data_IF_148869183996
#
_entry.id   IF_148869183996
#
_cell.length_a   1.000
_cell.length_b   1.000
_cell.length_c   1.000
_cell.angle_alpha   90.00
_cell.angle_beta   90.00
_cell.angle_gamma   90.00
#
_symmetry.space_group_name_H-M   'P 1'
#
loop_
_entity.id
_entity.type
_entity.pdbx_description
1 polymer ?
#
# COMPACT_ATOMS: atom_id res chain seq x y z
N UNK A 1 -5.88 -8.12 21.46
CA UNK A 1 -6.47 -6.58 21.42
C UNK A 1 -6.82 -6.02 20.16
N UNK A 2 -8.24 -5.45 19.45
CA UNK A 2 -9.00 -5.41 18.63
C UNK A 2 -8.30 -4.38 17.32
N UNK A 3 -7.64 -4.53 16.38
CA UNK A 3 -7.45 -4.06 15.34
C UNK A 3 -8.72 -3.68 14.17
N UNK A 4 -8.68 -2.53 13.31
CA UNK A 4 -9.15 -1.81 12.35
C UNK A 4 -8.37 -1.26 11.59
N UNK A 5 -8.90 -1.51 10.29
CA UNK A 5 -7.48 -1.34 8.97
C UNK A 5 -8.38 -0.01 8.40
N UNK A 6 -8.12 1.29 8.13
CA UNK A 6 -8.31 2.22 8.45
C UNK A 6 -7.49 2.71 6.79
N UNK A 7 -8.59 3.05 5.64
CA UNK A 7 -8.38 3.67 4.72
C UNK A 7 -8.34 4.74 4.11
N UNK A 8 -7.69 5.44 3.39
CA UNK A 8 -8.02 7.18 2.55
C UNK A 8 -9.21 7.78 2.59
N UNK A 9 -10.05 6.38 2.08
CA UNK A 9 -11.47 7.11 2.59
C UNK A 9 -12.53 7.46 3.54
N UNK A 10 -12.38 6.31 4.60
CA UNK A 10 -12.64 6.89 5.98
C UNK A 10 -11.59 7.72 6.71
N UNK A 11 -10.71 8.35 6.33
CA UNK A 11 -10.01 8.99 7.01
C UNK A 11 -10.61 10.35 6.36
N UNK A 12 -11.02 10.59 5.15
CA UNK A 12 -11.20 11.71 4.62
C UNK A 12 -12.93 12.29 4.83
N UNK A 13 -13.49 11.28 5.29
CA UNK A 13 -15.10 11.34 5.35
C UNK A 13 -14.58 11.32 6.88
N UNK A 14 -13.85 11.04 7.76
CA UNK A 14 -14.32 11.07 9.20
C UNK A 14 -13.77 12.72 9.98
N UNK A 15 -14.88 13.73 10.50
CA UNK A 15 -14.96 14.84 11.40
C UNK A 15 -13.49 15.42 11.10
N UNK A 16 -13.12 16.84 10.87
CA UNK A 16 -12.13 16.99 11.25
C UNK A 16 -11.51 16.89 12.46
N UNK A 17 -12.24 17.02 13.83
CA UNK A 17 -11.81 16.67 15.18
C UNK A 17 -11.76 15.41 15.14
N UNK A 18 -11.69 14.32 14.27
CA UNK A 18 -11.11 12.70 14.34
C UNK A 18 -12.39 11.99 15.19
N UNK A 19 -13.20 12.45 15.57
CA UNK A 19 -14.12 11.93 16.72
C UNK A 19 -14.73 10.48 16.94
N UNK A 20 -14.38 10.15 15.43
CA UNK A 20 -14.80 8.80 14.84
C UNK A 20 -13.48 8.06 15.35
N UNK A 21 -12.23 8.23 15.00
CA UNK A 21 -11.41 7.61 15.62
C UNK A 21 -10.87 7.66 17.07
N UNK A 22 -11.37 8.22 17.54
CA UNK A 22 -10.93 8.62 19.26
C UNK A 22 -11.85 7.80 19.28
N UNK A 23 -13.22 7.63 19.29
CA UNK A 23 -14.16 6.40 19.59
C UNK A 23 -14.11 5.22 19.70
N UNK A 24 -13.42 4.89 18.12
CA UNK A 24 -12.36 3.22 18.05
C UNK A 24 -11.78 3.08 18.89
N UNK A 25 -10.72 3.93 19.37
CA UNK A 25 -9.81 3.61 20.15
C UNK A 25 -10.57 3.84 21.73
N UNK A 26 -11.09 4.46 22.13
CA UNK A 26 -12.15 4.39 23.28
C UNK A 26 -12.50 2.76 23.54
N UNK A 27 -13.37 2.75 22.56
CA UNK A 27 -13.57 0.92 22.43
C UNK A 27 -12.54 -0.60 22.46
N UNK A 28 -11.37 -0.10 22.34
CA UNK A 28 -10.69 -0.63 22.17
C UNK A 28 -9.72 -1.05 21.25
N UNK A 29 -9.73 -0.90 20.07
CA UNK A 29 -9.18 -0.89 18.91
C UNK A 29 -8.18 -0.04 18.55
N UNK A 30 -6.88 -0.87 18.06
CA UNK A 30 -5.86 -0.08 17.37
C UNK A 30 -6.14 0.24 16.23
N UNK A 31 -5.82 1.32 15.28
CA UNK A 31 -5.88 1.83 14.06
C UNK A 31 -4.48 1.38 13.35
N UNK A 32 -5.17 0.90 12.05
CA UNK A 32 -4.13 0.18 11.33
C UNK A 32 -4.14 0.76 10.18
N UNK A 33 -3.05 1.38 9.98
CA UNK A 33 -2.40 2.02 8.77
C UNK A 33 -1.74 1.13 7.65
N UNK A 34 -2.23 0.91 6.61
CA UNK A 34 -1.52 0.35 5.62
C UNK A 34 -0.61 0.98 4.57
N UNK A 35 0.20 0.93 3.87
CA UNK A 35 1.16 1.61 2.95
C UNK A 35 0.02 2.45 2.03
N UNK A 36 -0.81 1.91 1.53
CA UNK A 36 -1.75 2.34 0.48
C UNK A 36 -2.15 3.83 0.74
N UNK A 37 -2.62 4.35 2.39
CA UNK A 37 -3.20 5.25 2.63
C UNK A 37 -2.29 6.33 2.41
N UNK A 38 -1.56 6.25 2.88
CA UNK A 38 -0.13 7.06 2.73
C UNK A 38 0.29 7.82 1.70
N UNK A 39 0.16 6.38 0.68
CA UNK A 39 0.31 6.91 -0.27
C UNK A 39 -0.88 7.71 -1.23
N UNK A 40 -1.92 7.46 -0.76
CA UNK A 40 -2.94 8.00 -1.18
C UNK A 40 -3.50 9.43 -0.57
N UNK A 41 -2.80 9.49 0.42
CA UNK A 41 -2.52 10.82 0.92
C UNK A 41 -1.66 11.78 0.80
N UNK A 42 -0.89 11.37 0.06
CA UNK A 42 0.46 12.25 -0.50
C UNK A 42 -0.02 12.25 -1.89
N UNK A 43 -0.11 11.48 -2.66
CA UNK A 43 -0.49 11.46 -4.32
C UNK A 43 -1.99 12.26 -4.81
N UNK A 44 -2.31 12.61 -3.48
CA UNK A 44 -3.76 13.55 -3.82
C UNK A 44 -3.19 15.33 -4.15
N UNK A 45 -3.87 15.38 -5.36
CA UNK A 45 -3.85 16.81 -5.84
C UNK A 45 -3.74 18.30 -4.54
N UNK A 46 -4.55 17.98 -3.47
CA UNK A 46 -4.92 18.50 -2.67
C UNK A 46 -4.02 18.37 -1.63
N UNK A 47 -2.72 19.22 -1.19
CA UNK A 47 -1.94 19.43 -0.17
C UNK A 47 -2.52 19.55 1.04
N UNK A 48 -3.55 19.77 1.07
CA UNK A 48 -4.27 20.15 2.28
C UNK A 48 -4.56 18.82 3.29
N UNK A 49 -4.50 17.55 2.46
CA UNK A 49 -5.22 16.75 3.34
C UNK A 49 -4.60 16.04 3.82
N UNK A 50 -3.04 16.17 3.48
CA UNK A 50 -2.08 14.89 4.55
C UNK A 50 -2.50 16.42 6.08
N UNK A 51 -2.61 17.61 6.33
CA UNK A 51 -2.69 18.41 7.41
C UNK A 51 -3.65 17.96 7.48
N UNK A 52 -4.91 18.00 7.27
CA UNK A 52 -6.23 17.43 7.96
C UNK A 52 -6.28 16.31 7.99
N UNK A 53 -5.58 15.17 7.74
CA UNK A 53 -4.92 14.11 8.76
C UNK A 53 -4.94 13.88 9.59
N UNK A 54 -2.96 14.45 9.34
CA UNK A 54 -2.37 14.93 10.85
C UNK A 54 -3.00 14.76 12.01
N UNK A 55 -4.03 15.97 11.69
CA UNK A 55 -4.80 16.32 12.91
C UNK A 55 -5.84 15.68 13.67
N UNK A 56 -6.68 14.70 12.77
CA UNK A 56 -7.37 13.86 13.27
C UNK A 56 -6.63 12.62 13.99
N UNK A 57 -5.17 12.39 12.99
CA UNK A 57 -4.38 11.12 13.59
C UNK A 57 -4.00 11.57 14.79
N UNK A 58 -3.15 13.21 15.24
CA UNK A 58 -2.80 13.20 16.38
C UNK A 58 -3.11 13.04 17.71
N UNK A 59 -4.66 12.85 17.86
CA UNK A 59 -5.48 12.42 19.03
C UNK A 59 -5.53 10.93 19.26
N UNK A 60 -4.99 10.47 18.32
CA UNK A 60 -5.21 8.40 17.94
C UNK A 60 -3.57 7.70 18.45
N UNK A 61 -2.43 8.97 17.86
CA UNK A 61 -1.34 8.15 17.64
C UNK A 61 -0.82 7.23 18.05
N UNK A 62 -0.65 7.09 19.23
CA UNK A 62 -0.32 5.81 20.05
C UNK A 62 -0.99 4.80 20.41
N UNK A 63 -2.25 4.66 19.20
CA UNK A 63 -2.99 3.46 19.01
C UNK A 63 -2.94 3.01 17.60
N UNK A 64 -1.69 3.53 16.82
CA UNK A 64 -1.26 3.34 15.99
C UNK A 64 -0.96 2.25 15.43
N UNK A 65 -0.68 1.06 13.93
CA UNK A 65 0.12 0.15 13.84
C UNK A 65 0.36 0.63 12.08
N UNK A 66 1.48 1.04 11.64
CA UNK A 66 1.86 0.58 10.42
C UNK A 66 1.82 -0.98 9.96
N UNK A 67 1.04 -1.41 9.08
CA UNK A 67 1.55 -2.46 8.20
C UNK A 67 2.21 -2.74 6.90
N UNK A 68 3.20 -3.69 6.75
CA UNK A 68 3.67 -3.50 5.66
C UNK A 68 2.74 -3.87 4.06
N UNK A 69 3.29 -3.60 2.83
CA UNK A 69 2.70 -4.06 2.31
C UNK A 69 2.23 -5.79 1.67
N UNK A 70 1.25 -6.35 1.37
CA UNK A 70 1.00 -7.72 1.33
C UNK A 70 2.24 -8.27 0.29
N UNK A 71 2.54 -7.75 -0.51
CA UNK A 71 3.06 -8.09 -1.53
C UNK A 71 4.62 -7.96 -1.18
N UNK A 72 5.22 -7.01 -0.30
CA UNK A 72 6.52 -6.92 0.35
C UNK A 72 6.63 -8.27 1.57
N UNK A 73 5.74 -8.20 2.09
CA UNK A 73 5.31 -9.53 2.64
C UNK A 73 5.90 -11.27 2.54
N UNK A 74 4.96 -11.17 1.09
CA UNK A 74 5.10 -12.69 0.46
C UNK A 74 6.40 -12.28 0.03
N UNK A 75 7.23 -11.20 -0.65
CA UNK A 75 8.43 -11.46 -1.48
C UNK A 75 9.74 -11.85 -0.35
N UNK A 76 9.44 -11.62 1.16
CA UNK A 76 10.30 -11.76 2.16
C UNK A 76 9.83 -13.12 2.27
N UNK A 77 8.88 -14.17 2.57
CA UNK A 77 8.71 -15.17 2.43
C UNK A 77 8.74 -16.03 1.79
N UNK A 78 8.99 -15.79 0.44
CA UNK A 78 9.63 -16.25 -0.89
C UNK A 78 11.37 -16.59 -0.83
N UNK A 79 12.02 -15.09 -0.62
CA UNK A 79 13.31 -15.17 -0.19
C UNK A 79 13.97 -15.70 1.35
N UNK A 80 12.83 -15.75 2.24
CA UNK A 80 13.56 -16.71 3.71
C UNK A 80 13.10 -17.81 3.38
N UNK A 81 12.24 -18.57 2.92
CA UNK A 81 11.32 -19.59 2.67
C UNK A 81 10.67 -20.12 4.68
N UNK A 82 10.27 -18.60 4.70
CA UNK A 82 9.75 -18.84 6.22
C UNK A 82 8.49 -17.80 6.40
N UNK A 83 7.21 -18.00 7.54
CA UNK A 83 6.13 -17.07 7.05
C UNK A 83 6.83 -15.99 7.69
N UNK A 84 5.91 -14.82 7.41
CA UNK A 84 6.23 -13.48 8.72
C UNK A 84 5.17 -13.83 9.57
N UNK A 85 5.99 -13.78 11.03
CA UNK A 85 5.38 -13.75 11.74
C UNK A 85 4.27 -12.49 12.00
N UNK A 86 4.85 -11.32 11.61
CA UNK A 86 3.88 -10.02 11.92
C UNK A 86 3.54 -9.16 10.61
N UNK A 87 2.61 -8.55 10.07
CA UNK A 87 2.61 -7.51 9.46
C UNK A 87 3.22 -6.09 9.52
N UNK A 88 3.73 -6.06 10.82
CA UNK A 88 3.80 -4.42 11.79
C UNK A 88 5.53 -4.16 11.19
N UNK A 89 5.22 -3.12 10.73
CA UNK A 89 6.59 -2.03 10.13
C UNK A 89 6.71 -1.54 12.12
N UNK A 90 7.52 -2.21 12.60
CA UNK A 90 7.74 -1.61 13.64
C UNK A 90 8.82 -0.46 13.74
N UNK A 91 9.41 0.01 13.21
CA UNK A 91 10.32 1.22 12.69
C UNK A 91 9.66 1.78 12.03
N UNK A 92 8.82 1.75 11.29
CA UNK A 92 8.08 2.83 10.49
C UNK A 92 6.49 3.27 11.42
N UNK A 93 6.14 2.52 12.30
CA UNK A 93 5.25 2.75 13.05
C UNK A 93 5.98 3.76 14.30
N UNK A 94 7.23 3.27 14.69
CA UNK A 94 7.84 3.99 15.77
C UNK A 94 8.13 5.67 15.04
N UNK A 95 8.64 5.38 13.84
CA UNK A 95 9.03 7.13 13.38
C UNK A 95 7.61 8.06 13.13
N UNK A 96 6.51 7.26 12.57
CA UNK A 96 5.01 7.85 12.55
C UNK A 96 3.96 8.34 13.63
N UNK A 97 4.64 7.68 14.56
CA UNK A 97 4.21 8.13 15.99
C UNK A 97 4.82 9.40 16.59
N UNK A 98 6.26 9.44 16.35
CA UNK A 98 6.84 10.61 17.02
C UNK A 98 6.64 11.70 15.73
N UNK A 99 6.71 11.38 14.45
CA UNK A 99 5.78 12.42 13.92
C UNK A 99 4.48 13.31 14.11
N UNK A 100 3.77 12.40 14.39
CA UNK A 100 2.33 12.95 14.93
C UNK A 100 2.44 13.38 15.71
N UNK A 101 3.19 12.90 17.09
CA UNK A 101 3.47 13.18 18.58
C UNK A 101 3.82 14.46 18.94
N UNK A 102 4.88 14.89 16.95
CA UNK A 102 5.61 15.81 17.62
C UNK A 102 4.63 17.56 17.23
N UNK A 103 3.21 17.11 16.86
CA UNK A 103 2.25 17.86 16.52
C UNK A 103 2.97 18.89 15.34
N UNK A 104 4.68 18.81 14.62
CA UNK A 104 4.90 19.95 13.65
C UNK A 104 4.25 19.71 12.46
N UNK A 105 3.30 20.42 11.70
CA UNK A 105 2.76 20.08 9.91
C UNK A 105 4.60 19.46 9.57
N UNK A 106 4.43 18.93 9.32
CA UNK A 106 5.11 17.29 8.37
C UNK A 106 4.63 17.96 6.59
N UNK A 107 5.70 18.90 6.34
CA UNK A 107 5.66 19.29 4.97
C UNK A 107 6.84 18.83 5.09
N UNK A 108 6.64 17.33 4.03
CA UNK A 108 8.36 17.03 3.11
C UNK A 108 9.13 18.17 2.75
N UNK A 109 9.82 18.61 2.67
CA UNK A 109 10.82 19.89 1.37
C UNK A 109 10.31 19.20 -0.10
N UNK A 110 10.62 17.96 -0.23
CA UNK A 110 9.89 17.26 -1.22
C UNK A 110 8.99 16.25 -1.52
N UNK A 111 7.83 16.32 -1.17
CA UNK A 111 6.68 15.66 -0.61
C UNK A 111 6.51 14.87 -1.94
N UNK A 112 6.83 15.30 -3.27
CA UNK A 112 6.54 14.91 -4.42
C UNK A 112 7.37 13.47 -4.55
N UNK A 113 9.05 13.80 -4.44
CA UNK A 113 9.90 12.57 -4.50
C UNK A 113 9.72 11.35 -3.76
N UNK A 114 8.77 11.73 -2.42
CA UNK A 114 9.24 10.65 -1.72
C UNK A 114 7.75 10.01 -2.33
N UNK A 115 6.53 10.56 -2.72
CA UNK A 115 5.48 9.91 -3.43
C UNK A 115 6.06 9.66 -4.78
N UNK A 116 7.14 9.69 -5.57
CA UNK A 116 7.60 9.11 -6.64
C UNK A 116 8.13 7.84 -6.14
N UNK A 117 8.91 8.20 -5.78
CA UNK A 117 9.65 6.77 -4.41
C UNK A 117 8.68 5.62 -4.41
N UNK A 118 7.51 6.15 -3.57
CA UNK A 118 6.39 4.90 -3.37
C UNK A 118 5.84 4.41 -4.47
N UNK A 119 5.11 5.48 -5.69
CA UNK A 119 4.97 5.25 -6.93
C UNK A 119 5.66 4.27 -7.17
N UNK A 120 7.33 4.40 -7.57
CA UNK A 120 8.31 3.55 -7.81
C UNK A 120 7.90 2.60 -7.71
N UNK A 121 8.31 1.99 -6.36
CA UNK A 121 7.82 0.70 -5.36
C UNK A 121 7.17 -0.06 -5.58
N UNK A 122 6.03 0.37 -5.72
CA UNK A 122 4.30 0.03 -6.06
C UNK A 122 4.20 -0.42 -7.67
N UNK A 123 4.89 0.09 -8.61
CA UNK A 123 4.56 -0.16 -9.84
C UNK A 123 5.54 -1.22 -10.41
N UNK A 124 6.87 -0.74 -9.86
CA UNK A 124 8.08 -1.25 -10.60
C UNK A 124 8.67 -2.64 -10.27
N UNK A 125 8.49 -2.61 -8.69
CA UNK A 125 8.41 -3.76 -8.17
C UNK A 125 7.47 -4.79 -8.23
N UNK A 126 5.96 -4.56 -8.36
CA UNK A 126 4.91 -5.35 -8.52
C UNK A 126 5.05 -5.42 -9.95
N UNK A 127 5.12 -4.70 -10.95
CA UNK A 127 5.12 -5.59 -12.65
C UNK A 127 6.67 -6.26 -12.86
N UNK A 128 7.84 -6.24 -12.15
CA UNK A 128 9.13 -7.44 -12.10
C UNK A 128 8.40 -8.33 -11.39
N UNK A 129 7.96 -8.51 -10.06
CA UNK A 129 7.11 -9.75 -9.68
C UNK A 129 6.12 -10.43 -10.39
N UNK A 130 5.57 -9.50 -11.04
CA UNK A 130 4.34 -10.62 -12.51
C UNK A 130 5.16 -10.74 -13.37
N UNK A 131 6.32 -10.27 -13.79
CA UNK A 131 6.97 -10.70 -14.50
C UNK A 131 7.56 -11.85 -14.49
N UNK A 132 8.02 -12.25 -12.93
CA UNK A 132 8.99 -13.30 -12.44
C UNK A 132 7.76 -14.51 -12.61
N UNK A 133 6.67 -14.24 -11.82
CA UNK A 133 5.57 -15.05 -11.58
C UNK A 133 5.40 -15.99 -13.41
N UNK A 134 4.93 -14.73 -14.23
CA UNK A 134 4.90 -15.73 -15.27
C UNK A 134 6.03 -16.63 -16.20
N UNK A 135 7.10 -15.83 -15.38
CA UNK A 135 8.47 -17.25 -15.67
C UNK A 135 8.25 -18.57 -15.60
N UNK A 136 8.02 -17.95 -13.92
CA UNK A 136 8.06 -19.39 -13.34
C UNK A 136 6.46 -20.38 -12.96
N UNK A 137 5.31 -19.62 -13.94
CA UNK A 137 4.40 -20.20 -14.26
C UNK A 137 3.84 -20.45 -15.42
N UNK A 138 4.74 -20.56 -16.50
CA UNK A 138 5.01 -19.91 -17.53
C UNK A 138 3.12 -20.99 -18.65
N UNK A 139 3.04 -22.18 -17.66
CA UNK A 139 2.15 -23.06 -18.54
C UNK A 139 0.85 -22.18 -18.40
N UNK A 140 0.39 -21.15 -16.80
CA UNK A 140 -0.44 -20.81 -16.40
C UNK A 140 -1.28 -19.34 -16.95
N UNK A 141 0.24 -18.81 -17.11
CA UNK A 141 0.40 -17.51 -17.82
C UNK A 141 0.19 -17.51 -19.77
N UNK A 142 0.36 -18.50 -20.18
CA UNK A 142 0.83 -18.75 -21.22
C UNK A 142 0.20 -17.41 -22.11
N UNK A 143 -0.78 -17.07 -22.45
CA UNK A 143 -1.44 -15.90 -23.61
C UNK A 143 -0.86 -14.64 -22.84
N UNK A 144 -0.90 -14.54 -21.59
CA UNK A 144 0.10 -12.96 -21.01
C UNK A 144 1.51 -12.90 -21.54
N UNK A 145 3.01 -14.47 -21.69
CA UNK A 145 4.03 -14.51 -21.82
C UNK A 145 3.71 -14.63 -23.59
N UNK A 146 3.04 -14.81 -24.26
CA UNK A 146 2.79 -14.33 -25.88
C UNK A 146 2.34 -12.94 -26.14
N UNK A 147 1.91 -12.25 -25.65
CA UNK A 147 1.25 -10.77 -25.37
C UNK A 147 3.01 -10.08 -25.06
N UNK A 148 3.53 -10.38 -23.53
CA UNK A 148 4.85 -9.66 -23.58
C UNK A 148 5.91 -9.96 -24.47
N UNK A 149 5.93 -11.09 -24.97
CA UNK A 149 7.17 -11.89 -26.12
C UNK A 149 7.09 -10.78 -27.14
N UNK A 150 5.84 -10.80 -27.58
CA UNK A 150 5.40 -9.96 -29.12
C UNK A 150 5.46 -8.63 -28.76
N UNK A 151 5.63 -7.94 -28.00
CA UNK A 151 5.70 -6.50 -27.43
C UNK A 151 6.89 -6.23 -27.60
N UNK A 152 7.79 -5.83 -28.54
CA UNK A 152 9.50 -6.12 -29.01
C UNK A 152 10.22 -4.89 -28.13
N UNK A 153 9.97 -4.00 -26.92
CA UNK A 153 10.29 -3.08 -26.49
C UNK A 153 10.59 -3.09 -24.64
N UNK A 154 10.03 -4.38 -24.11
CA UNK A 154 9.77 -4.35 -22.91
C UNK A 154 9.29 -2.73 -22.28
N UNK A 155 8.18 -2.58 -22.72
CA UNK A 155 7.26 -1.11 -22.28
C UNK A 155 6.98 -1.56 -21.29
N UNK A 156 7.16 -1.51 -20.46
CA UNK A 156 6.55 -1.89 -18.91
C UNK A 156 4.59 -1.49 -18.71
N UNK A 157 4.43 0.16 -19.21
CA UNK A 157 3.48 0.77 -19.48
C UNK A 157 2.53 0.51 -20.45
N UNK A 158 2.94 -0.08 -21.60
CA UNK A 158 2.18 -0.82 -22.89
C UNK A 158 1.50 -2.45 -22.18
N UNK A 159 2.63 -3.27 -21.70
CA UNK A 159 2.13 -4.32 -21.10
C UNK A 159 0.91 -4.09 -19.70
N UNK A 160 1.06 -2.85 -18.76
CA UNK A 160 0.20 -2.89 -17.58
C UNK A 160 -1.06 -2.40 -18.35
N UNK A 161 -1.16 -1.28 -19.36
CA UNK A 161 -2.54 -1.01 -19.84
C UNK A 161 -3.12 -2.36 -20.79
N UNK A 162 -2.39 -3.09 -21.42
CA UNK A 162 -3.00 -4.61 -22.17
C UNK A 162 -3.47 -5.16 -21.08
N UNK A 163 -3.16 -5.57 -19.78
CA UNK A 163 -3.40 -6.61 -18.14
C UNK A 163 -4.60 -5.69 -18.05
N UNK A 164 -4.70 -4.15 -17.52
CA UNK A 164 -5.79 -3.72 -17.19
C UNK A 164 -6.51 -3.77 -18.21
N UNK A 165 -6.45 -4.06 -19.30
CA UNK A 165 -7.82 -3.77 -20.46
C UNK A 165 -8.25 -4.87 -20.69
N UNK A 166 -7.95 -6.06 -20.04
CA UNK A 166 -8.12 -7.84 -20.06
C UNK A 166 -8.62 -8.23 -19.23
N UNK A 167 -9.92 -8.42 -19.30
CA UNK A 167 -11.07 -9.21 -18.07
C UNK A 167 -10.67 -10.82 -17.93
N UNK A 168 -9.83 -11.42 -18.99
CA UNK A 168 -9.97 -12.80 -18.89
C UNK A 168 -8.50 -12.87 -17.97
N UNK A 169 -7.59 -12.06 -18.17
CA UNK A 169 -6.07 -11.84 -17.41
C UNK A 169 -6.63 -11.43 -16.23
N UNK A 170 -7.34 -10.33 -15.90
CA UNK A 170 -7.48 -10.18 -14.38
C UNK A 170 -8.16 -11.17 -14.14
N UNK A 171 -9.39 -11.73 -14.16
CA UNK A 171 -9.77 -12.98 -13.72
C UNK A 171 -9.00 -14.07 -13.41
N UNK A 172 -7.93 -14.17 -14.30
CA UNK A 172 -6.66 -15.13 -13.73
C UNK A 172 -6.08 -14.74 -12.96
N UNK A 173 -5.64 -13.47 -12.79
CA UNK A 173 -4.70 -13.14 -11.51
C UNK A 173 -5.58 -12.53 -9.91
N UNK A 174 -6.33 -12.52 -10.22
CA UNK A 174 -7.34 -12.87 -9.26
C UNK A 174 -8.01 -14.12 -8.61
N UNK A 175 -7.91 -15.34 -10.13
CA UNK A 175 -8.20 -16.77 -9.67
C UNK A 175 -6.87 -17.07 -8.58
N UNK A 176 -5.73 -16.78 -9.52
CA UNK A 176 -4.62 -17.55 -8.85
C UNK A 176 -4.18 -16.16 -7.22
N UNK A 177 -4.38 -15.38 -7.34
CA UNK A 177 -4.15 -14.70 -5.87
C UNK A 177 -4.99 -15.30 -4.51
N UNK A 178 -6.38 -15.65 -5.10
CA UNK A 178 -7.11 -16.82 -3.78
C UNK A 178 -6.55 -18.32 -3.41
N UNK A 179 -5.34 -18.55 -4.54
CA UNK A 179 -5.37 -20.00 -4.25
C UNK A 179 -4.23 -19.97 -3.44
N UNK A 180 -3.01 -18.95 -2.75
CA UNK A 180 -2.57 -18.80 -1.85
C UNK A 180 -2.70 -17.97 -0.71
#
# INVERSE_FOLDING_TARGET
MKKVIIDANYLRATDSNGHELRQLVADGFYLVLIDTLLFELCSTDDKRQWLATQRKLYHVANFIECWRHTGVLLGDEERTQCPIETPIDKDFTVQFKNLLASKQTYIPKDLYSYVALISHQRECDSVESLLRACKVHENLFLPLKQKIVNQSNNNIDLICQDLVNSEDLIRLLISYSNIF
#
